data_IF_298856355391
#
_entry.id   IF_298856355391
#
_cell.length_a   1.000
_cell.length_b   1.000
_cell.length_c   1.000
_cell.angle_alpha   90.00
_cell.angle_beta   90.00
_cell.angle_gamma   90.00
#
_symmetry.space_group_name_H-M   'P 1'
#
loop_
_entity.id
_entity.type
_entity.pdbx_description
1 polymer ?
#
# COMPACT_ATOMS: atom_id res chain seq x y z
N UNK A 1 23.26 3.96 9.62
CA UNK A 1 21.64 3.71 8.79
C UNK A 1 22.40 3.93 7.10
N UNK A 2 23.26 4.77 6.42
CA UNK A 2 23.25 4.79 5.02
C UNK A 2 23.78 3.89 4.14
N UNK A 3 25.03 3.05 4.84
CA UNK A 3 25.27 1.61 4.21
C UNK A 3 23.88 0.61 4.37
N UNK A 4 23.09 0.47 5.36
CA UNK A 4 22.26 -0.29 5.46
C UNK A 4 21.20 -0.25 4.31
N UNK A 5 20.79 0.99 4.07
CA UNK A 5 19.42 1.25 3.34
C UNK A 5 20.20 1.09 1.74
N UNK A 6 21.46 1.67 1.69
CA UNK A 6 22.06 1.54 0.60
C UNK A 6 21.74 0.12 -0.34
N UNK A 7 22.39 -1.04 0.84
CA UNK A 7 22.25 -2.23 0.48
C UNK A 7 20.96 -2.75 0.38
N UNK A 8 20.14 -2.37 1.04
CA UNK A 8 18.62 -2.83 0.88
C UNK A 8 18.26 -2.63 -0.24
N UNK A 9 18.44 -1.22 -0.90
CA UNK A 9 18.04 -0.84 -2.22
C UNK A 9 18.72 -1.00 -3.66
N UNK A 10 19.70 -1.40 -3.09
CA UNK A 10 20.37 -2.37 -4.40
C UNK A 10 19.91 -3.56 -4.57
N UNK A 11 20.17 -4.34 -3.54
CA UNK A 11 18.77 -6.04 -3.14
C UNK A 11 17.61 -5.65 -3.67
N UNK A 12 16.64 -4.93 -3.85
CA UNK A 12 15.36 -4.20 -3.94
C UNK A 12 15.34 -4.23 -5.78
N UNK A 13 16.60 -3.58 -6.09
CA UNK A 13 16.76 -3.19 -7.66
C UNK A 13 16.89 -4.73 -8.28
N UNK A 14 17.76 -5.54 -7.62
CA UNK A 14 18.29 -6.85 -8.26
C UNK A 14 17.04 -7.87 -8.20
N UNK A 15 16.09 -7.41 -7.27
CA UNK A 15 14.58 -8.45 -6.95
C UNK A 15 13.97 -8.81 -8.04
N UNK A 16 14.04 -10.57 -8.66
CA UNK A 16 12.97 -10.38 -9.48
C UNK A 16 11.24 -10.31 -9.02
N UNK A 17 10.82 -10.45 -7.61
CA UNK A 17 9.57 -10.04 -7.39
C UNK A 17 9.13 -8.81 -7.70
N UNK A 18 10.51 -7.40 -7.00
CA UNK A 18 10.08 -6.29 -7.21
C UNK A 18 9.61 -5.84 -9.04
N UNK A 19 10.84 -6.50 -9.63
CA UNK A 19 10.13 -6.33 -11.62
C UNK A 19 9.10 -7.08 -11.60
N UNK A 20 8.83 -8.20 -11.20
CA UNK A 20 7.35 -9.02 -11.54
C UNK A 20 6.12 -7.85 -11.08
N UNK A 21 6.03 -7.11 -10.35
CA UNK A 21 5.09 -6.51 -8.91
C UNK A 21 5.09 -5.18 -10.26
N UNK A 22 6.25 -4.55 -10.68
CA UNK A 22 6.17 -3.99 -11.64
C UNK A 22 5.65 -3.90 -12.91
N UNK A 23 5.47 -5.20 -13.85
CA UNK A 23 4.77 -5.32 -15.03
C UNK A 23 3.55 -6.25 -14.32
N UNK A 24 3.12 -6.49 -13.04
CA UNK A 24 1.92 -6.48 -12.53
C UNK A 24 1.19 -5.05 -12.39
N UNK A 25 1.57 -4.28 -12.25
CA UNK A 25 0.91 -3.02 -11.66
C UNK A 25 1.13 -2.33 -13.35
N UNK A 26 1.65 -2.57 -14.06
CA UNK A 26 1.77 -2.00 -16.07
C UNK A 26 0.72 -3.06 -16.44
N UNK A 27 0.41 -4.39 -15.97
CA UNK A 27 -0.41 -4.72 -17.06
C UNK A 27 -1.74 -4.72 -16.65
N UNK A 28 -2.15 -4.57 -15.08
CA UNK A 28 -3.62 -4.49 -14.42
C UNK A 28 -4.36 -3.46 -15.03
N UNK A 29 -3.09 -2.25 -14.97
CA UNK A 29 -3.87 -1.10 -14.92
C UNK A 29 -4.29 -0.75 -16.39
N UNK A 30 -3.48 -1.58 -17.77
CA UNK A 30 -3.77 -1.24 -19.03
C UNK A 30 -5.13 -2.61 -19.06
N UNK A 31 -4.76 -3.48 -18.42
CA UNK A 31 -6.09 -4.20 -18.44
C UNK A 31 -8.09 -3.98 -18.08
N UNK A 32 -7.46 -2.93 -16.89
CA UNK A 32 -8.52 -2.35 -16.24
C UNK A 32 -8.72 -1.43 -17.12
N UNK A 33 -7.75 -0.14 -17.66
CA UNK A 33 -8.59 0.79 -18.83
C UNK A 33 -8.89 0.30 -19.88
N UNK A 34 -8.93 -0.73 -20.33
CA UNK A 34 -9.30 -1.35 -22.03
C UNK A 34 -10.95 -1.91 -21.10
N UNK A 35 -11.33 -2.31 -20.00
CA UNK A 35 -12.07 -2.98 -19.47
C UNK A 35 -13.21 -1.70 -19.07
N UNK A 36 -12.88 -0.44 -18.61
CA UNK A 36 -13.23 0.82 -18.16
C UNK A 36 -13.84 1.36 -19.90
N UNK A 37 -13.27 1.21 -21.05
CA UNK A 37 -13.17 1.65 -22.26
C UNK A 37 -14.60 0.95 -22.70
N UNK A 38 -15.07 -0.15 -22.64
CA UNK A 38 -15.92 -1.52 -22.82
C UNK A 38 -17.04 -1.12 -22.48
N UNK A 39 -16.86 -0.57 -20.93
CA UNK A 39 -18.22 -0.10 -20.33
C UNK A 39 -18.91 1.38 -20.48
N UNK A 40 -17.55 2.10 -20.85
CA UNK A 40 -18.36 3.63 -21.53
C UNK A 40 -17.81 4.20 -20.46
N UNK A 41 -17.19 3.73 -19.32
CA UNK A 41 -17.07 5.11 -17.99
C UNK A 41 -15.65 5.61 -18.20
N UNK A 42 -15.92 6.33 -18.50
CA UNK A 42 -14.35 7.33 -19.14
C UNK A 42 -13.71 8.50 -18.75
N UNK A 43 -13.92 8.76 -17.38
CA UNK A 43 -13.26 9.61 -16.84
C UNK A 43 -11.84 9.31 -16.45
N UNK A 44 -10.71 10.08 -17.36
CA UNK A 44 -9.40 10.33 -16.74
C UNK A 44 -8.99 10.08 -16.10
N UNK A 45 -9.49 10.49 -14.89
CA UNK A 45 -9.52 10.59 -13.29
C UNK A 45 -9.31 8.89 -12.64
N UNK A 46 -10.54 8.50 -13.57
CA UNK A 46 -10.87 7.19 -12.53
C UNK A 46 -9.44 6.42 -13.02
N UNK A 47 -9.30 6.74 -14.49
CA UNK A 47 -8.17 6.00 -15.74
C UNK A 47 -6.91 5.42 -15.23
N UNK A 48 -6.43 7.05 -14.21
CA UNK A 48 -5.15 7.43 -13.25
C UNK A 48 -5.20 6.51 -12.56
N UNK A 49 -6.02 6.42 -11.74
CA UNK A 49 -5.64 5.15 -10.17
C UNK A 49 -6.25 4.07 -9.96
N UNK A 50 -6.93 3.71 -11.22
CA UNK A 50 -7.88 2.02 -10.93
C UNK A 50 -6.71 1.37 -10.63
N UNK A 51 -5.22 0.83 -10.95
CA UNK A 51 -4.80 0.24 -10.58
C UNK A 51 -4.35 0.07 -8.98
N UNK A 52 -4.99 1.34 -8.42
CA UNK A 52 -4.70 1.59 -6.76
C UNK A 52 -5.85 0.16 -5.75
N UNK A 53 -6.86 -0.46 -6.74
CA UNK A 53 -7.70 -1.37 -6.36
C UNK A 53 -7.13 -2.69 -5.54
N UNK A 54 -5.31 -3.07 -6.58
CA UNK A 54 -4.82 -4.31 -5.85
C UNK A 54 -3.76 -4.29 -5.32
N UNK A 55 -3.42 -2.88 -5.48
CA UNK A 55 -2.05 -2.27 -4.55
C UNK A 55 -1.82 -2.95 -3.32
N UNK A 56 -2.75 -3.13 -2.27
CA UNK A 56 -2.89 -3.49 -1.40
C UNK A 56 -2.45 -5.03 -1.25
N UNK A 57 -2.54 -6.07 -2.02
CA UNK A 57 -2.45 -7.48 -2.63
C UNK A 57 -1.13 -7.23 -2.88
N UNK A 58 -0.31 -6.25 -3.93
CA UNK A 58 0.73 -6.26 -4.44
C UNK A 58 1.57 -5.98 -3.71
N UNK A 59 1.43 -5.07 -2.41
CA UNK A 59 2.71 -4.36 -1.23
C UNK A 59 2.87 -5.41 -0.47
N UNK A 60 1.92 -6.67 -0.31
CA UNK A 60 2.15 -7.60 0.54
C UNK A 60 2.38 -8.55 -0.03
N UNK A 61 2.11 -8.91 -1.09
CA UNK A 61 3.57 -10.08 -2.03
C UNK A 61 4.97 -9.40 -1.76
N UNK A 62 5.02 -8.01 -2.12
CA UNK A 62 6.49 -7.36 -2.43
C UNK A 62 7.32 -7.46 -1.20
N UNK A 63 6.64 -7.09 0.22
CA UNK A 63 7.37 -6.55 0.97
C UNK A 63 7.43 -7.62 2.34
N UNK A 64 6.26 -8.92 1.92
CA UNK A 64 5.68 -10.72 2.55
C UNK A 64 7.46 -11.08 1.82
N UNK A 65 7.75 -11.19 0.90
CA UNK A 65 8.37 -11.96 0.00
C UNK A 65 9.97 -11.18 0.33
N UNK A 66 10.25 -10.13 0.27
CA UNK A 66 11.37 -9.41 0.18
C UNK A 66 11.94 -9.75 1.50
N UNK A 67 11.25 -9.11 2.97
CA UNK A 67 11.53 -9.45 4.10
C UNK A 67 11.76 -11.00 4.18
N UNK A 68 11.16 -11.90 3.77
CA UNK A 68 11.25 -13.28 4.32
C UNK A 68 12.73 -13.53 3.88
N UNK A 69 13.35 -13.31 2.74
CA UNK A 69 14.58 -14.00 2.54
C UNK A 69 15.69 -13.44 3.59
N UNK A 70 15.34 -12.09 3.78
CA UNK A 70 16.29 -11.72 5.18
C UNK A 70 16.36 -12.76 6.38
N UNK A 71 15.42 -13.66 6.61
CA UNK A 71 15.57 -14.66 7.61
C UNK A 71 16.04 -15.58 7.04
N UNK A 72 15.32 -16.02 5.92
CA UNK A 72 15.65 -17.23 5.39
C UNK A 72 17.05 -17.94 5.00
N UNK A 73 17.98 -16.97 4.64
CA UNK A 73 19.23 -16.73 4.60
C UNK A 73 20.04 -16.20 5.58
N UNK A 74 19.62 -15.75 6.55
CA UNK A 74 20.31 -15.74 7.88
C UNK A 74 20.86 -14.07 7.42
N UNK A 75 20.60 -13.09 6.54
CA UNK A 75 21.08 -11.74 6.42
C UNK A 75 20.67 -11.07 7.83
N UNK A 76 19.35 -11.26 8.44
CA UNK A 76 19.65 -10.14 9.76
C UNK A 76 20.40 -10.84 10.38
N UNK A 77 20.98 -11.99 10.93
CA UNK A 77 22.07 -12.60 11.93
C UNK A 77 23.38 -11.83 11.25
N UNK A 78 24.13 -11.69 9.91
CA UNK A 78 25.01 -11.36 9.31
C UNK A 78 25.15 -9.69 9.97
N UNK A 79 23.73 -9.03 9.68
CA UNK A 79 23.56 -7.42 10.15
C UNK A 79 23.91 -7.27 11.40
N UNK A 80 23.50 -8.12 12.12
CA UNK A 80 24.08 -8.29 13.80
C UNK A 80 25.16 -7.96 14.12
N UNK A 81 26.09 -9.49 13.45
CA UNK A 81 27.39 -9.39 13.63
C UNK A 81 28.19 -8.38 13.17
N UNK A 82 28.04 -7.68 11.82
CA UNK A 82 28.97 -6.84 11.46
C UNK A 82 28.58 -5.36 12.78
N UNK A 83 28.07 -5.64 13.64
CA UNK A 83 27.78 -4.68 14.71
C UNK A 83 26.48 -3.11 14.22
N UNK A 84 25.55 -3.79 13.53
CA UNK A 84 24.01 -2.89 13.13
C UNK A 84 23.98 -3.62 14.57
N UNK A 85 22.58 -1.72 14.85
CA UNK A 85 21.30 -1.83 15.89
C UNK A 85 20.61 -2.71 15.15
N UNK A 86 19.85 -2.98 15.77
CA UNK A 86 18.16 -3.98 15.87
C UNK A 86 17.26 -3.03 15.31
N UNK A 87 17.47 -1.43 15.61
CA UNK A 87 16.56 -0.29 15.45
C UNK A 87 16.80 0.32 13.68
N UNK A 88 17.85 0.18 13.50
CA UNK A 88 18.10 0.27 12.54
C UNK A 88 18.07 -0.55 11.33
N UNK A 89 18.12 -1.70 11.32
CA UNK A 89 17.91 -2.51 10.08
C UNK A 89 16.43 -2.52 10.36
N UNK A 90 15.57 -2.82 11.21
CA UNK A 90 13.94 -2.09 11.18
C UNK A 90 13.71 -1.05 10.31
N UNK A 91 14.55 0.18 10.69
CA UNK A 91 14.16 1.40 9.81
C UNK A 91 14.62 1.51 8.27
N UNK A 92 16.03 0.85 8.28
CA UNK A 92 16.36 0.72 6.84
C UNK A 92 15.32 -0.10 5.96
N UNK A 93 15.08 -1.34 6.52
CA UNK A 93 13.60 -2.16 5.72
C UNK A 93 12.57 -1.08 5.91
N UNK A 94 12.12 -0.76 6.77
CA UNK A 94 10.81 0.01 6.25
C UNK A 94 11.38 1.23 5.42
N UNK A 95 12.11 1.96 4.88
CA UNK A 95 12.53 3.34 4.31
C UNK A 95 12.36 2.50 2.82
N UNK A 96 13.42 1.62 3.01
CA UNK A 96 13.61 0.46 1.63
C UNK A 96 11.96 0.12 0.70
N UNK A 97 11.34 -0.69 2.02
CA UNK A 97 9.53 -0.71 1.56
C UNK A 97 8.93 0.50 0.89
N UNK A 98 9.33 1.43 1.93
CA UNK A 98 8.47 2.72 1.24
C UNK A 98 8.84 3.26 -0.10
N UNK A 99 10.30 3.39 -0.24
CA UNK A 99 11.06 3.47 -1.68
C UNK A 99 10.37 3.00 -3.06
N UNK A 100 10.40 1.54 -2.50
CA UNK A 100 9.76 0.10 -3.21
C UNK A 100 8.29 0.68 -3.89
N UNK A 101 7.39 1.02 -2.42
CA UNK A 101 5.76 0.77 -2.90
C UNK A 101 6.00 2.45 -3.76
N UNK A 102 6.61 3.29 -3.14
CA UNK A 102 6.26 4.76 -4.33
C UNK A 102 6.80 4.70 -5.68
N UNK A 103 7.85 4.18 -5.98
CA UNK A 103 7.83 3.37 -7.22
C UNK A 103 7.35 2.42 -8.02
N UNK A 104 6.50 1.67 -7.56
CA UNK A 104 5.43 1.33 -7.85
C UNK A 104 4.48 2.01 -7.97
N UNK A 105 3.64 2.71 -7.04
CA UNK A 105 2.46 3.81 -7.20
C UNK A 105 3.20 4.56 -8.76
N UNK A 106 4.46 5.95 -8.99
CA UNK A 106 4.46 6.22 -9.73
C UNK A 106 4.64 5.71 -10.83
N UNK A 107 4.75 4.50 -11.03
CA UNK A 107 5.02 3.68 -12.17
C UNK A 107 3.11 3.42 -13.07
N UNK A 108 2.14 3.19 -11.90
CA UNK A 108 0.79 3.32 -11.91
C UNK A 108 0.50 4.37 -12.49
N UNK A 109 0.74 4.93 -11.98
CA UNK A 109 0.15 6.90 -12.26
C UNK A 109 0.42 7.06 -13.90
N UNK A 110 1.84 6.42 -14.00
CA UNK A 110 2.71 6.91 -15.19
C UNK A 110 1.88 6.21 -16.82
N UNK A 111 1.56 5.01 -16.70
CA UNK A 111 0.73 4.26 -17.01
C UNK A 111 -0.83 4.47 -17.40
N UNK A 112 -1.12 4.87 -16.50
CA UNK A 112 -2.50 5.81 -16.19
C UNK A 112 -2.80 6.60 -17.22
N UNK A 113 -1.58 7.79 -17.13
CA UNK A 113 -1.66 9.01 -17.66
C UNK A 113 -1.25 9.28 -19.27
N UNK A 114 -0.49 7.74 -19.32
CA UNK A 114 -0.31 7.87 -21.14
C UNK A 114 -1.32 7.17 -21.83
N UNK A 115 -2.03 6.28 -20.77
CA UNK A 115 -3.40 5.57 -21.50
C UNK A 115 -4.40 6.73 -21.55
N UNK A 116 -4.47 7.36 -20.48
CA UNK A 116 -5.48 8.69 -20.32
C UNK A 116 -5.56 9.59 -21.90
N UNK A 117 -4.35 9.48 -22.14
CA UNK A 117 -3.75 10.72 -23.17
C UNK A 117 -3.94 10.00 -24.58
N UNK A 118 -3.54 8.72 -25.04
CA UNK A 118 -3.55 7.22 -25.30
C UNK A 118 -5.16 7.63 -25.91
N UNK A 119 -6.32 7.73 -25.26
CA UNK A 119 -7.81 7.68 -25.13
C UNK A 119 -8.16 9.34 -25.58
N UNK A 120 -7.42 10.20 -25.64
CA UNK A 120 -8.04 11.59 -25.61
C UNK A 120 -9.53 11.46 -24.26
N UNK A 121 -9.18 10.67 -22.89
CA UNK A 121 -10.29 11.34 -22.09
C UNK A 121 -10.76 12.70 -21.69
N UNK A 122 -11.45 13.15 -21.55
CA UNK A 122 -11.32 14.36 -20.49
C UNK A 122 -11.16 14.58 -19.30
N UNK A 123 -10.60 15.47 -18.58
CA UNK A 123 -10.64 15.52 -16.86
C UNK A 123 -11.73 16.02 -17.04
N UNK A 124 -12.74 15.24 -15.76
CA UNK A 124 -13.65 15.90 -15.00
C UNK A 124 -13.86 16.58 -13.94
N UNK A 125 -12.53 16.11 -13.49
CA UNK A 125 -12.68 17.09 -11.64
C UNK A 125 -11.22 18.17 -12.05
N UNK A 126 -11.72 19.09 -10.97
CA UNK A 126 -10.40 20.04 -10.60
C UNK A 126 -9.52 19.32 -10.26
N UNK A 127 -8.03 20.31 -11.18
CA UNK A 127 -6.48 19.56 -11.10
C UNK A 127 -6.25 19.26 -9.25
N UNK A 128 -6.75 20.27 -8.50
CA UNK A 128 -6.32 20.10 -7.22
C UNK A 128 -6.92 18.70 -6.27
N UNK A 129 -8.45 18.81 -6.43
CA UNK A 129 -8.89 16.90 -6.08
C UNK A 129 -8.31 15.97 -7.12
N UNK A 130 -7.48 16.12 -7.94
CA UNK A 130 -6.73 15.11 -8.59
C UNK A 130 -5.48 14.20 -8.09
N UNK A 131 -4.75 15.61 -7.99
CA UNK A 131 -4.01 15.65 -6.33
C UNK A 131 -3.88 15.28 -5.29
N UNK A 132 -5.06 15.69 -4.53
CA UNK A 132 -5.38 15.31 -3.27
C UNK A 132 -6.20 14.14 -3.09
N UNK A 133 -6.56 13.21 -4.29
CA UNK A 133 -6.92 11.92 -4.46
C UNK A 133 -5.10 11.13 -4.28
N UNK A 134 -4.51 11.35 -5.24
CA UNK A 134 -2.79 10.93 -5.48
C UNK A 134 -3.01 10.80 -4.09
N UNK A 135 -2.54 11.92 -3.71
CA UNK A 135 -1.57 11.81 -2.29
C UNK A 135 -2.34 11.03 -1.15
N UNK A 136 -3.82 11.07 -1.18
CA UNK A 136 -4.53 10.06 -0.13
C UNK A 136 -4.27 8.49 -0.71
N UNK A 137 -4.44 8.25 -1.97
CA UNK A 137 -3.69 6.67 -2.60
C UNK A 137 -2.17 6.48 -1.98
N UNK A 138 -1.51 7.32 -2.60
CA UNK A 138 0.03 7.30 -2.26
C UNK A 138 0.09 6.94 -0.56
N UNK A 139 -0.54 7.56 0.37
CA UNK A 139 -0.37 7.35 2.10
C UNK A 139 -0.86 6.08 2.19
N UNK A 140 -1.95 5.75 1.50
CA UNK A 140 -2.54 4.81 1.84
C UNK A 140 -1.86 3.45 1.73
N UNK A 141 -1.00 3.36 0.47
CA UNK A 141 -0.07 2.75 -0.02
C UNK A 141 1.03 2.09 1.13
N UNK A 142 1.41 3.57 1.69
CA UNK A 142 1.92 3.54 2.69
C UNK A 142 1.72 3.04 3.89
N UNK A 143 0.86 3.47 3.94
CA UNK A 143 -0.30 2.27 5.41
C UNK A 143 0.31 1.28 5.18
N UNK A 144 -0.45 0.42 4.13
CA UNK A 144 -0.04 -1.04 3.75
C UNK A 144 1.35 -1.30 4.06
N UNK A 145 2.83 -0.63 3.58
CA UNK A 145 3.64 -1.11 3.37
C UNK A 145 4.05 -1.02 5.01
N UNK A 146 3.82 -0.11 6.10
CA UNK A 146 4.15 -0.08 7.44
C UNK A 146 3.36 -1.13 7.96
N UNK A 147 2.13 -1.79 7.75
CA UNK A 147 1.50 -2.83 8.11
C UNK A 147 2.17 -4.40 8.24
N UNK A 148 2.59 -4.22 6.74
CA UNK A 148 3.25 -5.47 6.32
C UNK A 148 4.95 -5.69 6.51
N UNK A 149 5.53 -4.54 6.46
CA UNK A 149 6.84 -3.79 7.54
C UNK A 149 6.88 -4.58 8.66
N UNK A 150 5.81 -4.83 9.68
CA UNK A 150 5.63 -4.92 11.52
C UNK A 150 5.28 -6.29 10.65
N UNK A 151 4.89 -7.21 9.96
CA UNK A 151 4.70 -8.25 9.78
C UNK A 151 5.50 -9.19 9.63
N UNK A 152 6.41 -8.95 8.60
CA UNK A 152 7.55 -9.06 7.61
C UNK A 152 9.15 -9.29 8.86
N UNK A 153 8.84 -8.38 9.55
CA UNK A 153 9.88 -8.00 10.62
C UNK A 153 9.90 -9.30 11.67
N UNK A 154 8.61 -9.01 12.16
CA UNK A 154 8.23 -10.14 13.30
C UNK A 154 7.96 -11.66 13.00
N UNK A 155 8.17 -12.16 11.66
CA UNK A 155 7.74 -13.33 11.45
C UNK A 155 9.05 -14.03 11.64
N UNK A 156 9.42 -15.51 11.71
CA UNK A 156 10.51 -16.17 11.38
C UNK A 156 11.11 -16.61 10.25
N UNK A 157 9.88 -17.14 9.43
CA UNK A 157 9.56 -17.62 8.29
C UNK A 157 8.86 -16.99 7.10
N UNK A 158 10.16 -17.29 5.66
CA UNK A 158 9.27 -16.84 4.41
C UNK A 158 7.80 -16.53 4.34
N UNK A 159 7.06 -17.77 4.54
CA UNK A 159 5.85 -18.58 4.14
C UNK A 159 5.27 -18.00 5.03
N UNK A 160 4.90 -17.68 6.48
CA UNK A 160 4.24 -17.53 7.66
C UNK A 160 4.02 -15.82 7.16
N UNK A 161 5.39 -15.09 6.99
CA UNK A 161 4.98 -13.91 6.40
C UNK A 161 3.90 -13.45 5.24
N UNK A 162 4.75 -14.22 4.43
CA UNK A 162 3.34 -14.35 2.90
C UNK A 162 2.04 -14.73 3.23
N UNK A 163 1.78 -15.75 3.87
CA UNK A 163 0.59 -15.89 4.30
C UNK A 163 -0.41 -14.99 5.07
N UNK A 164 0.12 -14.68 6.09
CA UNK A 164 -0.46 -13.44 7.13
C UNK A 164 -0.12 -12.02 6.25
N UNK A 165 0.16 -11.51 5.57
CA UNK A 165 0.63 -10.05 4.62
C UNK A 165 -0.27 -10.65 3.91
N UNK A 166 -0.92 -11.62 2.94
CA UNK A 166 -2.08 -11.78 1.85
C UNK A 166 -3.15 -11.56 2.62
N UNK A 167 -3.19 -12.61 3.31
CA UNK A 167 -4.42 -12.48 4.06
C UNK A 167 -5.06 -11.60 4.99
N UNK A 168 -3.93 -10.64 5.59
CA UNK A 168 -4.28 -9.20 5.89
C UNK A 168 -4.99 -8.62 4.98
N UNK A 169 -4.11 -8.54 3.56
CA UNK A 169 -4.73 -7.68 2.61
C UNK A 169 -5.86 -7.80 1.94
N UNK A 170 -6.10 -8.78 1.73
CA UNK A 170 -7.59 -9.57 1.68
C UNK A 170 -8.68 -9.34 2.64
N UNK A 171 -8.62 -9.32 4.11
CA UNK A 171 -9.11 -8.91 4.96
C UNK A 171 -9.47 -7.66 5.15
N UNK A 172 -8.64 -6.77 4.81
CA UNK A 172 -8.65 -5.24 4.47
C UNK A 172 -9.51 -4.76 3.48
N UNK A 173 -8.99 -5.62 2.40
CA UNK A 173 -10.33 -5.37 0.92
C UNK A 173 -11.36 -5.30 1.57
N UNK A 174 -11.75 -7.09 2.00
CA UNK A 174 -13.42 -7.70 2.50
C UNK A 174 -14.27 -6.85 3.52
N UNK A 175 -13.37 -6.19 4.26
CA UNK A 175 -14.11 -5.48 5.15
C UNK A 175 -14.31 -4.09 4.76
N UNK A 176 -13.33 -3.64 3.91
CA UNK A 176 -13.45 -1.99 3.48
C UNK A 176 -15.00 -2.30 2.05
N UNK A 177 -15.24 -3.36 1.60
CA UNK A 177 -15.86 -3.48 0.14
C UNK A 177 -17.54 -3.53 1.21
N UNK A 178 -17.19 -4.53 2.16
CA UNK A 178 -18.69 -4.58 3.36
C UNK A 178 -18.94 -3.38 3.95
N UNK A 179 -17.77 -2.43 4.32
CA UNK A 179 -18.55 -1.54 4.99
C UNK A 179 -18.98 -0.62 3.63
N UNK A 180 -18.29 -0.36 2.52
CA UNK A 180 -18.87 0.26 1.28
C UNK A 180 -20.44 0.03 1.26
N UNK A 181 -20.74 -1.30 1.20
CA UNK A 181 -21.89 -1.66 0.78
C UNK A 181 -22.85 -1.56 1.92
N UNK A 182 -22.66 -1.18 3.22
CA UNK A 182 -23.36 -0.92 4.32
C UNK A 182 -23.58 0.68 4.40
N UNK A 183 -22.46 1.38 3.63
CA UNK A 183 -22.65 2.67 3.83
C UNK A 183 -23.88 3.45 2.54
N UNK A 184 -23.38 2.48 1.75
CA UNK A 184 -24.20 2.86 0.08
C UNK A 184 -25.88 3.50 0.45
N UNK A 185 -26.07 2.21 1.40
CA UNK A 185 -27.23 1.89 1.54
C UNK A 185 -28.19 2.52 2.44
N UNK A 186 -29.08 3.76 1.68
CA UNK A 186 -30.12 5.09 2.33
C UNK A 186 -30.72 4.23 3.78
N UNK A 187 -30.76 5.11 4.86
CA UNK A 187 -31.38 4.81 6.11
C UNK A 187 -30.85 3.75 6.73
N UNK A 188 -30.03 2.76 6.24
CA UNK A 188 -29.53 1.45 7.12
C UNK A 188 -28.90 2.19 8.50
N UNK A 189 -27.67 2.90 8.71
CA UNK A 189 -27.15 3.37 9.48
C UNK A 189 -27.70 4.65 9.70
N UNK A 190 -27.57 4.88 11.22
CA UNK A 190 -27.81 6.42 11.64
C UNK A 190 -27.35 6.33 12.74
N UNK A 191 -26.97 8.12 13.04
CA UNK A 191 -25.99 8.34 14.19
C UNK A 191 -25.07 7.49 14.40
N UNK A 192 -24.61 7.60 15.32
CA UNK A 192 -23.39 6.80 16.13
C UNK A 192 -23.31 5.89 15.28
N UNK A 193 -24.07 5.00 15.27
CA UNK A 193 -23.17 4.01 14.21
C UNK A 193 -23.21 4.21 12.56
N UNK A 194 -23.53 5.18 11.81
CA UNK A 194 -23.01 5.58 10.97
C UNK A 194 -21.98 6.13 11.13
N UNK A 195 -20.87 7.01 11.79
CA UNK A 195 -19.82 7.69 12.12
C UNK A 195 -19.04 6.66 12.52
N UNK A 196 -19.23 5.66 13.27
CA UNK A 196 -18.28 4.62 13.37
C UNK A 196 -18.02 3.69 12.01
N UNK A 197 -19.16 3.13 11.29
CA UNK A 197 -18.99 3.20 10.30
C UNK A 197 -17.85 3.43 9.18
N UNK A 198 -18.13 4.86 9.33
CA UNK A 198 -17.19 6.05 8.47
C UNK A 198 -15.89 5.50 8.79
N UNK A 199 -15.61 6.32 10.26
CA UNK A 199 -14.17 5.56 10.66
C UNK A 199 -13.72 4.91 10.30
N UNK A 200 -14.54 3.65 10.66
CA UNK A 200 -13.44 2.20 10.21
C UNK A 200 -13.22 2.19 8.51
N UNK A 201 -14.25 2.94 7.92
CA UNK A 201 -13.89 2.88 6.68
C UNK A 201 -12.61 4.26 6.23
N UNK A 202 -12.49 4.95 6.97
CA UNK A 202 -11.65 6.20 6.22
C UNK A 202 -10.22 5.78 6.97
N UNK A 203 -9.93 4.73 8.37
CA UNK A 203 -8.80 4.45 9.18
C UNK A 203 -7.98 3.10 8.02
N UNK A 204 -9.30 2.23 7.43
CA UNK A 204 -8.73 1.61 6.39
C UNK A 204 -7.80 1.70 5.32
N UNK A 205 -6.82 1.41 5.07
CA UNK A 205 -5.85 1.98 3.80
C UNK A 205 -6.61 1.64 2.90
N UNK A 206 -7.27 0.32 2.09
CA UNK A 206 -8.31 -0.23 1.14
C UNK A 206 -9.19 0.41 1.58
N UNK A 207 -10.19 1.56 2.44
CA UNK A 207 -11.42 1.80 1.99
C UNK A 207 -11.54 3.47 1.62
N UNK A 208 -9.85 3.63 2.24
CA UNK A 208 -9.38 4.97 1.49
C UNK A 208 -8.61 5.12 0.42
N UNK A 209 -8.25 3.74 -0.35
CA UNK A 209 -8.25 3.46 -1.74
C UNK A 209 -9.46 3.72 -2.61
N UNK A 210 -10.46 2.96 -2.16
CA UNK A 210 -12.46 2.96 -2.52
C UNK A 210 -12.55 4.12 -2.53
N UNK A 211 -12.80 5.07 -1.32
CA UNK A 211 -13.15 6.68 -1.75
C UNK A 211 -11.80 7.53 -2.75
N UNK A 212 -10.74 7.18 -2.71
CA UNK A 212 -10.21 8.02 -3.65
C UNK A 212 -10.52 7.95 -4.98
N UNK A 213 -10.72 6.05 -5.05
CA UNK A 213 -11.31 6.09 -6.78
C UNK A 213 -12.85 6.23 -6.66
N UNK A 214 -13.54 6.25 -6.02
CA UNK A 214 -15.10 6.91 -6.09
C UNK A 214 -14.73 8.51 -6.14
N UNK A 215 -14.17 9.29 -6.12
CA UNK A 215 -13.91 10.73 -5.90
C UNK A 215 -14.73 11.47 -4.69
N UNK A 216 -14.92 10.70 -3.91
CA UNK A 216 -15.95 10.53 -2.67
C UNK A 216 -14.59 11.55 -1.59
N UNK A 217 -14.23 12.55 -1.74
CA UNK A 217 -12.85 12.51 -0.88
C UNK A 217 -13.32 14.13 0.06
N UNK A 218 -14.28 14.19 0.43
CA UNK A 218 -15.14 15.05 1.54
C UNK A 218 -14.21 15.63 2.46
N UNK A 219 -13.75 14.47 3.03
CA UNK A 219 -13.07 14.62 4.19
C UNK A 219 -11.11 14.31 3.83
N UNK A 220 -11.12 14.69 3.30
CA UNK A 220 -9.04 14.28 2.37
C UNK A 220 -8.28 14.35 3.57
N UNK A 221 -8.63 15.62 4.20
CA UNK A 221 -7.38 15.90 5.03
C UNK A 221 -7.23 14.62 6.34
N UNK A 222 -8.85 14.46 6.87
CA UNK A 222 -8.61 13.33 8.05
C UNK A 222 -8.53 12.33 7.19
N UNK A 223 -8.38 11.26 5.67
CA UNK A 223 -8.26 10.43 5.51
C UNK A 223 -6.46 10.34 5.57
N UNK A 224 -6.07 11.61 4.97
CA UNK A 224 -3.89 11.82 5.06
C UNK A 224 -3.95 11.80 6.97
N UNK A 225 -5.16 12.26 7.62
CA UNK A 225 -4.20 11.98 8.95
C UNK A 225 -3.84 11.02 9.28
N UNK A 226 -5.27 10.28 9.18
CA UNK A 226 -5.54 8.74 9.77
C UNK A 226 -4.19 7.58 9.20
N UNK A 227 -3.96 7.88 7.80
CA UNK A 227 -2.86 7.26 7.10
C UNK A 227 -1.93 7.63 7.48
N UNK A 228 -0.94 8.89 8.19
CA UNK A 228 -0.81 9.54 8.82
C UNK A 228 -0.24 8.65 10.06
N UNK A 229 -1.05 8.60 10.85
CA UNK A 229 -1.65 8.18 12.23
C UNK A 229 -1.52 6.33 11.97
N UNK A 230 -1.85 5.70 10.93
CA UNK A 230 -1.10 4.15 10.63
C UNK A 230 -0.15 4.03 10.85
N UNK A 231 0.98 4.81 10.09
CA UNK A 231 2.03 5.00 9.51
C UNK A 231 3.18 4.48 10.86
N UNK A 232 2.84 5.90 11.72
CA UNK A 232 3.29 6.10 13.04
C UNK A 232 3.30 4.63 14.05
N UNK A 233 1.80 4.18 13.75
CA UNK A 233 1.70 3.55 14.94
C UNK A 233 2.33 1.61 14.52
N UNK A 234 1.96 1.67 13.20
CA UNK A 234 2.61 0.80 12.89
C UNK A 234 4.29 0.74 12.86
N UNK A 235 4.77 1.51 12.24
CA UNK A 235 6.35 1.71 12.30
C UNK A 235 7.27 1.82 13.77
N UNK A 236 6.22 2.40 14.84
CA UNK A 236 6.98 2.54 16.15
C UNK A 236 6.16 0.95 17.13
N UNK A 237 5.36 0.39 17.17
CA UNK A 237 4.70 -0.97 17.52
C UNK A 237 5.93 -1.88 17.42
N UNK A 238 6.22 -1.90 15.49
CA UNK A 238 7.02 -3.15 14.94
C UNK A 238 8.31 -2.84 15.45
N UNK A 239 9.08 -1.60 15.21
CA UNK A 239 10.33 -1.02 15.93
C UNK A 239 10.25 -1.75 17.58
N UNK A 240 9.19 -0.92 18.05
CA UNK A 240 9.35 -1.99 19.59
C UNK A 240 9.39 -3.11 19.53
N UNK A 241 8.97 -4.10 19.12
CA UNK A 241 8.74 -5.42 19.47
C UNK A 241 10.02 -6.09 18.54
N UNK A 242 10.15 -5.55 17.45
CA UNK A 242 11.87 -5.94 16.65
C UNK A 242 12.57 -5.68 17.90
N UNK A 243 12.85 -4.92 18.38
CA UNK A 243 14.19 -4.47 19.42
C UNK A 243 14.23 -5.63 20.39
N UNK A 244 13.13 -6.27 21.09
CA UNK A 244 12.74 -7.72 21.75
C UNK A 244 12.88 -8.63 21.47
N UNK A 245 12.79 -8.80 20.09
CA UNK A 245 12.88 -10.44 19.75
C UNK A 245 14.29 -10.88 19.69
N UNK A 246 13.78 -12.55 19.79
CA UNK A 246 14.92 -12.96 19.81
C UNK A 246 15.20 -13.82 18.78
N UNK A 247 16.35 -13.00 18.04
CA UNK A 247 17.21 -13.38 17.08
C UNK A 247 18.48 -14.38 17.19
N UNK A 248 18.05 -15.43 17.55
CA UNK A 248 18.96 -16.66 17.55
C UNK A 248 18.97 -17.35 16.28
#
# INVERSE_FOLDING_TARGET
>A
MRKLLYANLQRLWLDSTFWLMVLAVIGLESVFCINLRRQGTLPMDLVLFVFLQCMGILIAILLSLYYGTDYQEGTIRNKLVVGHKRSSIYLANLLAGFIAVTVLFLIGVLVGGVLGAVMYEPLENDLLQIILVGVVGWLACLSFAAIFNLVGMLSNSKSVSAIVCILGAFGLLFTSLYIYQRLAQPGRLTGTTRTLYEFLFEVNPNGQILQAMSYNIDSSIQMMLYSFGLIMVFSLVGLFFFKRKDLK
#
